data_IF_336116405376
#
_entry.id   IF_336116405376
#
_cell.length_a   1.000
_cell.length_b   1.000
_cell.length_c   1.000
_cell.angle_alpha   90.00
_cell.angle_beta   90.00
_cell.angle_gamma   90.00
#
_symmetry.space_group_name_H-M   'P 1'
#
loop_
_entity.id
_entity.type
_entity.pdbx_description
1 polymer ?
#
# COMPACT_ATOMS: atom_id res chain seq x y z
N UNK A 1 -5.63 -10.69 -15.29
CA UNK A 1 -4.73 -11.09 -14.04
C UNK A 1 -3.71 -9.93 -14.48
N UNK A 2 -4.07 -8.67 -13.38
CA UNK A 2 -3.16 -7.53 -13.46
C UNK A 2 -1.58 -7.97 -12.31
N UNK A 3 -0.30 -7.47 -12.16
CA UNK A 3 0.34 -7.12 -10.80
C UNK A 3 -0.20 -6.00 -10.03
N UNK A 4 -0.01 -6.35 -9.36
CA UNK A 4 -0.06 -5.29 -7.78
C UNK A 4 -0.26 -3.83 -8.09
N UNK A 5 -1.33 -3.16 -7.66
CA UNK A 5 -1.13 -2.12 -8.21
C UNK A 5 -0.75 -0.98 -6.96
N UNK A 6 -0.25 -0.07 -7.17
CA UNK A 6 0.88 1.30 -5.97
C UNK A 6 -0.59 2.01 -5.57
N UNK A 7 -0.78 2.05 -4.73
CA UNK A 7 -1.34 3.07 -3.44
C UNK A 7 -0.82 4.34 -3.55
N UNK A 8 -1.39 5.07 -3.38
CA UNK A 8 -0.75 6.66 -4.02
C UNK A 8 -0.26 6.75 -2.25
N UNK A 9 1.18 7.66 -2.52
CA UNK A 9 1.90 7.85 -1.05
C UNK A 9 1.05 8.48 -0.07
N UNK A 10 1.39 8.77 1.12
CA UNK A 10 0.78 9.36 2.17
C UNK A 10 1.34 11.08 2.02
N UNK A 11 -0.11 12.03 2.59
CA UNK A 11 0.27 13.43 2.39
C UNK A 11 0.60 13.44 3.75
N UNK A 12 1.04 13.02 4.48
CA UNK A 12 1.96 13.33 5.86
C UNK A 12 2.74 12.14 6.25
N UNK A 13 3.77 12.61 7.17
CA UNK A 13 4.39 11.68 7.93
C UNK A 13 3.98 10.99 9.21
N UNK A 14 2.61 11.30 9.69
CA UNK A 14 1.93 10.50 10.11
C UNK A 14 1.28 9.52 10.18
N UNK A 15 0.22 10.04 8.54
CA UNK A 15 0.14 8.70 8.05
C UNK A 15 0.78 7.67 7.19
N UNK A 16 2.09 8.07 6.93
CA UNK A 16 3.30 7.38 6.74
C UNK A 16 3.84 6.04 7.75
N UNK A 17 3.34 6.55 8.97
CA UNK A 17 3.88 5.92 10.30
C UNK A 17 2.96 4.90 10.12
N UNK A 18 1.70 5.27 10.23
CA UNK A 18 1.18 4.21 10.29
C UNK A 18 0.38 3.69 9.57
N UNK A 19 0.70 3.86 7.99
CA UNK A 19 0.22 2.75 6.99
C UNK A 19 1.63 1.73 7.11
N UNK A 20 3.15 2.15 7.16
CA UNK A 20 3.71 1.07 7.82
C UNK A 20 3.89 0.22 8.43
N UNK A 21 3.08 0.65 9.60
CA UNK A 21 2.64 -0.11 11.02
C UNK A 21 1.64 -1.39 10.54
N UNK A 22 0.80 -1.35 9.59
CA UNK A 22 -0.42 -1.54 10.02
C UNK A 22 -0.45 -2.65 7.93
N UNK A 23 1.08 -2.19 7.23
CA UNK A 23 1.31 -3.29 6.41
C UNK A 23 1.08 -5.00 6.73
N UNK A 24 0.60 -5.81 6.02
CA UNK A 24 0.70 -7.12 6.25
C UNK A 24 -0.44 -7.99 5.33
N UNK A 25 -1.93 -6.99 5.53
CA UNK A 25 -3.09 -8.20 5.01
C UNK A 25 -3.62 -7.73 3.61
N UNK A 26 -3.52 -6.21 3.58
CA UNK A 26 -4.94 -5.44 2.41
C UNK A 26 -3.32 -5.11 1.40
N UNK A 27 -2.23 -4.61 1.44
CA UNK A 27 -1.18 -4.16 1.42
C UNK A 27 0.02 -4.70 2.08
N UNK A 28 1.06 -3.83 0.90
CA UNK A 28 2.79 -4.44 1.29
C UNK A 28 3.41 -3.22 1.15
N UNK A 29 3.83 -2.49 2.21
CA UNK A 29 4.70 -1.42 1.91
C UNK A 29 6.12 -1.94 1.97
N UNK A 30 6.80 -1.32 0.65
CA UNK A 30 8.21 -1.67 -0.36
C UNK A 30 8.74 -0.64 0.45
N UNK A 31 8.57 0.97 0.77
CA UNK A 31 9.12 1.51 1.65
C UNK A 31 7.84 2.50 2.68
N UNK A 32 8.28 3.83 3.00
CA UNK A 32 7.12 4.43 3.80
C UNK A 32 6.09 5.02 2.88
N UNK A 33 6.45 5.63 1.64
CA UNK A 33 6.13 6.07 0.61
C UNK A 33 5.58 5.24 -0.81
N UNK A 34 6.01 4.25 -0.68
CA UNK A 34 6.03 3.14 -1.73
C UNK A 34 4.97 1.99 -1.05
N UNK A 35 4.16 1.92 -1.22
CA UNK A 35 3.22 0.83 -0.82
C UNK A 35 2.12 0.07 -2.39
N UNK A 36 2.18 -1.61 -2.09
CA UNK A 36 1.49 -2.06 -3.24
C UNK A 36 0.52 -2.57 -2.75
N UNK A 37 -1.19 -2.21 -3.35
CA UNK A 37 -2.33 -3.83 -3.19
C UNK A 37 -1.76 -4.81 -4.23
N UNK A 38 -2.54 -5.58 -3.62
CA UNK A 38 -3.61 -6.88 -4.82
C UNK A 38 -4.27 -6.14 -5.93
N UNK A 39 -3.81 -6.24 -6.84
CA UNK A 39 -4.54 -6.32 -7.77
C UNK A 39 -6.29 -6.69 -8.26
N UNK A 40 -7.37 -5.93 -7.82
CA UNK A 40 -9.11 -5.97 -7.66
C UNK A 40 -8.47 -7.20 -9.57
N UNK A 41 -8.80 -8.59 -8.79
CA UNK A 41 -9.16 -9.12 -9.92
C UNK A 41 -10.27 -9.09 -10.29
N UNK A 42 -10.99 -8.82 -11.27
CA UNK A 42 -12.76 -8.55 -11.55
C UNK A 42 -12.91 -9.93 -11.49
N UNK A 43 -14.35 -10.48 -10.31
CA UNK A 43 -14.87 -11.33 -10.98
C UNK A 43 -16.10 -10.33 -11.92
#
# INVERSE_FOLDING_TARGET
MGEDVIIPPPGSCGSAKERVEKAGEDYTCLDWFLCLKKCPTAD
#
